data_IF_487087487399
#
_entry.id   IF_487087487399
#
_cell.length_a   1.000
_cell.length_b   1.000
_cell.length_c   1.000
_cell.angle_alpha   90.00
_cell.angle_beta   90.00
_cell.angle_gamma   90.00
#
_symmetry.space_group_name_H-M   'P 1'
#
loop_
_entity.id
_entity.type
_entity.pdbx_description
1 polymer ?
#
# COMPACT_ATOMS: atom_id res chain seq x y z
N UNK A 1 -81.75 0.98 -34.00
CA UNK A 1 -82.26 1.09 -35.24
C UNK A 1 -80.38 1.56 -35.45
N UNK A 2 -79.81 0.97 -36.75
CA UNK A 2 -78.20 0.63 -36.81
C UNK A 2 -77.32 2.14 -36.70
N UNK A 3 -76.44 1.50 -35.92
CA UNK A 3 -74.96 1.69 -37.02
C UNK A 3 -74.04 1.36 -35.86
N UNK A 4 -73.02 0.52 -35.80
CA UNK A 4 -71.53 0.20 -37.21
C UNK A 4 -71.01 0.36 -35.78
N UNK A 5 -70.16 -0.33 -35.75
CA UNK A 5 -68.52 -0.56 -35.66
C UNK A 5 -67.27 0.64 -36.35
N UNK A 6 -66.32 0.55 -35.70
CA UNK A 6 -64.81 0.96 -35.96
C UNK A 6 -64.19 0.41 -34.69
N UNK A 7 -63.70 -0.05 -34.92
CA UNK A 7 -62.48 -0.55 -33.89
C UNK A 7 -60.86 0.70 -35.16
N UNK A 8 -60.70 1.30 -34.33
CA UNK A 8 -59.03 2.49 -34.53
C UNK A 8 -57.63 1.70 -33.79
N UNK A 9 -57.29 0.54 -34.40
CA UNK A 9 -56.12 -0.02 -34.22
C UNK A 9 -54.88 1.29 -34.39
N UNK A 10 -54.23 1.39 -32.44
CA UNK A 10 -53.34 2.01 -32.61
C UNK A 10 -52.08 1.88 -33.11
N UNK A 11 -51.50 1.92 -34.25
CA UNK A 11 -50.18 1.71 -34.59
C UNK A 11 -49.36 2.44 -34.22
N UNK A 12 -48.46 1.67 -32.97
CA UNK A 12 -47.17 2.14 -32.45
C UNK A 12 -46.71 2.50 -33.20
N UNK A 13 -45.71 3.15 -33.72
CA UNK A 13 -44.51 3.25 -34.80
C UNK A 13 -43.45 2.75 -33.59
N UNK A 14 -42.81 2.00 -33.27
CA UNK A 14 -41.60 1.67 -32.89
C UNK A 14 -40.42 2.52 -33.68
N UNK A 15 -39.77 3.47 -33.24
CA UNK A 15 -38.97 4.25 -33.47
C UNK A 15 -37.32 3.40 -33.29
N UNK A 16 -36.75 3.31 -34.60
CA UNK A 16 -35.31 2.67 -34.47
C UNK A 16 -34.72 3.29 -33.42
N UNK A 17 -34.17 2.92 -32.52
CA UNK A 17 -33.00 3.54 -31.70
C UNK A 17 -31.83 3.66 -32.75
N UNK A 18 -31.40 5.04 -33.04
CA UNK A 18 -30.66 5.27 -33.79
C UNK A 18 -29.56 5.38 -32.86
N UNK A 19 -28.30 4.30 -32.99
CA UNK A 19 -27.19 3.96 -32.87
C UNK A 19 -26.22 4.78 -33.76
N UNK A 20 -25.17 5.93 -32.92
CA UNK A 20 -24.62 6.62 -33.84
C UNK A 20 -23.90 5.96 -34.54
N UNK A 21 -23.60 5.70 -35.50
CA UNK A 21 -22.47 5.21 -36.86
C UNK A 21 -21.39 5.34 -36.39
N UNK A 22 -20.31 4.16 -36.60
CA UNK A 22 -18.86 4.23 -36.43
C UNK A 22 -18.10 5.46 -36.88
N UNK A 23 -16.79 6.19 -36.32
CA UNK A 23 -16.27 6.89 -37.35
C UNK A 23 -15.87 6.40 -38.54
N UNK A 24 -15.96 7.35 -39.36
CA UNK A 24 -15.00 6.74 -40.86
C UNK A 24 -13.53 6.73 -40.45
N UNK A 25 -12.73 6.20 -40.90
CA UNK A 25 -11.01 6.15 -41.48
C UNK A 25 -10.17 7.72 -40.93
N UNK A 26 -10.90 8.29 -41.55
CA UNK A 26 -10.21 9.82 -41.91
C UNK A 26 -11.02 10.76 -40.62
N UNK A 27 -11.84 10.50 -40.40
CA UNK A 27 -12.27 10.65 -38.89
C UNK A 27 -11.28 10.53 -37.63
N UNK A 28 -11.48 9.27 -37.56
CA UNK A 28 -10.29 8.18 -36.30
C UNK A 28 -8.88 9.49 -36.39
N UNK A 29 -8.64 9.11 -37.81
CA UNK A 29 -7.10 9.85 -37.80
C UNK A 29 -7.03 11.79 -37.52
N UNK A 30 -8.14 11.90 -37.55
CA UNK A 30 -8.45 13.77 -37.50
C UNK A 30 -8.48 13.67 -35.27
N UNK A 31 -9.20 12.70 -34.76
CA UNK A 31 -9.23 12.87 -33.68
C UNK A 31 -8.25 12.45 -32.90
N UNK A 32 -7.32 11.45 -33.26
CA UNK A 32 -5.88 11.23 -32.71
C UNK A 32 -5.14 12.18 -32.77
N UNK A 33 -4.94 13.45 -33.54
CA UNK A 33 -4.43 14.31 -34.04
C UNK A 33 -4.79 15.62 -33.08
N UNK A 34 -5.86 15.44 -32.93
CA UNK A 34 -6.50 16.74 -32.11
C UNK A 34 -6.60 15.92 -31.09
N UNK A 35 -6.40 15.03 -29.85
CA UNK A 35 -6.10 14.32 -28.96
C UNK A 35 -4.97 15.06 -28.38
N UNK A 36 -3.49 14.22 -29.33
CA UNK A 36 -2.26 14.87 -29.41
C UNK A 36 -2.19 16.42 -29.27
N UNK A 37 -2.75 17.38 -30.18
CA UNK A 37 -2.76 18.84 -29.93
C UNK A 37 -3.36 19.62 -29.04
N UNK A 38 -4.12 18.99 -28.58
CA UNK A 38 -4.61 19.49 -26.73
C UNK A 38 -3.80 18.74 -25.47
N UNK A 39 -3.17 17.59 -25.60
CA UNK A 39 -3.12 17.12 -24.81
C UNK A 39 -0.99 17.98 -24.65
N UNK A 40 -0.95 18.66 -25.63
CA UNK A 40 0.94 19.65 -25.79
C UNK A 40 0.03 20.84 -25.64
N UNK A 41 -0.92 21.63 -26.31
CA UNK A 41 -1.70 22.86 -26.10
C UNK A 41 -2.13 23.00 -24.47
N UNK A 42 -2.29 22.04 -24.37
CA UNK A 42 -2.70 22.33 -22.84
C UNK A 42 -2.26 21.04 -21.84
N UNK A 43 -1.23 21.17 -21.57
CA UNK A 43 0.06 20.12 -20.53
C UNK A 43 -1.06 19.68 -19.34
N UNK A 44 -1.84 21.23 -18.55
CA UNK A 44 -2.48 20.39 -17.60
C UNK A 44 -3.29 19.47 -17.30
N UNK A 45 -4.07 19.62 -18.54
CA UNK A 45 -4.60 17.86 -18.55
C UNK A 45 -3.97 16.91 -17.64
N UNK A 46 -2.86 16.35 -18.23
CA UNK A 46 -1.90 15.35 -17.88
C UNK A 46 -1.88 15.46 -16.46
N UNK A 47 -1.25 16.52 -16.25
CA UNK A 47 -1.25 17.03 -14.23
C UNK A 47 -2.46 16.65 -13.69
N UNK A 48 -3.23 17.02 -13.94
CA UNK A 48 -4.79 16.89 -13.25
C UNK A 48 -5.29 15.51 -13.44
N UNK A 49 -5.08 14.39 -14.95
CA UNK A 49 -4.71 13.25 -14.52
C UNK A 49 -4.18 12.77 -13.66
N UNK A 50 -2.71 12.91 -13.48
CA UNK A 50 -2.22 12.28 -12.78
C UNK A 50 -2.87 12.32 -11.47
N UNK A 51 -2.72 13.66 -10.81
CA UNK A 51 -3.65 14.22 -9.41
C UNK A 51 -4.92 13.04 -9.69
N UNK A 52 -5.50 13.15 -10.78
CA UNK A 52 -7.02 12.54 -10.09
C UNK A 52 -6.40 11.13 -9.88
N UNK A 53 -5.74 10.40 -10.84
CA UNK A 53 -5.11 9.37 -10.45
C UNK A 53 -4.35 8.76 -9.02
N UNK A 54 -3.88 9.61 -8.55
CA UNK A 54 -2.92 9.04 -7.26
C UNK A 54 -3.50 9.32 -6.18
N UNK A 55 -5.12 10.30 -6.07
CA UNK A 55 -6.21 10.37 -5.13
C UNK A 55 -7.01 9.28 -5.23
N UNK A 56 -7.25 8.78 -6.40
CA UNK A 56 -8.22 7.10 -6.43
C UNK A 56 -7.50 6.12 -5.92
N UNK A 57 -5.81 6.06 -6.05
CA UNK A 57 -5.16 5.21 -5.80
C UNK A 57 -4.75 5.07 -4.40
N UNK A 58 -4.75 6.54 -3.97
CA UNK A 58 -4.43 6.44 -2.59
C UNK A 58 -5.86 6.37 -1.82
N UNK A 59 -7.00 6.59 -2.19
CA UNK A 59 -8.44 5.91 -1.75
C UNK A 59 -8.32 4.41 -1.74
N UNK A 60 -8.31 3.80 -2.73
CA UNK A 60 -8.25 2.55 -2.71
C UNK A 60 -6.76 2.00 -1.47
N UNK A 61 -6.09 2.61 -1.68
CA UNK A 61 -4.57 2.05 -0.92
C UNK A 61 -5.11 1.86 0.69
N UNK A 62 -6.20 2.65 1.15
CA UNK A 62 -6.31 3.06 2.51
C UNK A 62 -6.96 1.86 3.04
N UNK A 63 -7.85 1.49 2.29
CA UNK A 63 -8.72 -0.20 2.73
C UNK A 63 -7.72 -1.07 2.64
N UNK A 64 -7.01 -1.20 1.60
CA UNK A 64 -5.96 -2.45 1.18
C UNK A 64 -4.65 -2.49 2.26
N UNK A 65 -4.43 -1.58 2.75
CA UNK A 65 -3.64 -1.47 4.13
C UNK A 65 -3.90 -2.15 5.44
N UNK A 66 -5.44 -1.55 5.78
CA UNK A 66 -5.60 -1.74 6.91
C UNK A 66 -6.19 -3.42 7.05
N UNK A 67 -7.35 -3.88 5.76
CA UNK A 67 -7.11 -5.40 5.29
C UNK A 67 -6.35 -6.08 5.39
N UNK A 68 -4.94 -5.83 4.97
CA UNK A 68 -3.79 -6.94 5.11
C UNK A 68 -3.27 -6.92 5.99
N UNK A 69 -3.13 -5.64 7.50
CA UNK A 69 -2.85 -6.26 8.69
C UNK A 69 -3.98 -6.74 9.31
N UNK A 70 -5.06 -7.00 9.23
CA UNK A 70 -6.01 -7.59 9.60
C UNK A 70 -5.98 -8.88 8.86
N UNK A 71 -6.04 -9.36 7.47
CA UNK A 71 -5.29 -10.66 7.42
C UNK A 71 -4.31 -11.31 8.14
N UNK A 72 -2.76 -10.44 8.28
CA UNK A 72 -2.35 -10.68 8.88
C UNK A 72 -1.54 -10.74 10.47
N UNK A 73 -3.07 -10.43 11.00
CA UNK A 73 -2.70 -10.14 12.34
C UNK A 73 -2.20 -10.76 13.40
N UNK A 74 -2.08 -12.12 13.26
CA UNK A 74 -1.66 -13.22 14.30
C UNK A 74 -0.06 -13.17 13.41
N UNK A 75 0.12 -13.09 12.48
CA UNK A 75 1.89 -13.04 11.58
C UNK A 75 2.53 -12.01 12.03
N UNK A 76 1.68 -10.70 12.02
CA UNK A 76 2.07 -9.75 12.80
C UNK A 76 2.45 -9.64 14.20
N UNK A 77 1.92 -9.78 14.99
CA UNK A 77 1.99 -9.51 16.39
C UNK A 77 1.97 -10.34 17.63
N UNK A 78 1.87 -11.94 16.79
CA UNK A 78 1.71 -13.07 17.98
C UNK A 78 2.63 -14.02 17.94
N UNK A 79 3.47 -14.02 16.32
CA UNK A 79 4.59 -14.94 16.27
C UNK A 79 5.45 -14.79 17.41
N UNK A 80 5.82 -16.25 17.94
CA UNK A 80 6.86 -16.06 18.80
C UNK A 80 8.52 -16.11 18.60
N UNK A 81 8.36 -16.59 16.92
CA UNK A 81 9.62 -16.07 16.28
C UNK A 81 10.05 -14.58 16.23
N UNK A 82 9.14 -13.66 16.32
CA UNK A 82 9.56 -12.25 16.19
C UNK A 82 10.24 -11.87 17.30
N UNK A 83 10.77 -11.37 17.47
CA UNK A 83 12.01 -10.24 18.71
C UNK A 83 10.51 -9.32 19.12
N UNK A 84 10.41 -9.32 20.74
CA UNK A 84 10.34 -8.24 21.15
C UNK A 84 10.46 -7.21 21.98
N UNK A 85 10.38 -5.95 21.99
CA UNK A 85 10.97 -5.17 23.05
C UNK A 85 10.04 -4.17 23.73
N UNK A 86 10.30 -3.77 25.16
CA UNK A 86 9.82 -2.48 25.81
C UNK A 86 8.31 -3.89 26.47
N UNK A 87 6.82 -3.05 26.78
CA UNK A 87 6.21 -3.78 28.14
C UNK A 87 5.74 -5.39 27.41
N UNK A 88 5.47 -6.07 28.36
CA UNK A 88 5.85 -7.29 28.47
C UNK A 88 3.66 -7.53 28.35
N UNK A 89 3.03 -6.56 28.81
CA UNK A 89 1.80 -6.34 29.00
C UNK A 89 1.07 -4.92 27.95
N UNK A 90 1.78 -4.83 27.31
CA UNK A 90 1.54 -3.34 26.62
C UNK A 90 0.40 -2.97 26.29
N UNK A 91 -0.41 -1.65 26.57
CA UNK A 91 -1.05 -1.26 25.86
C UNK A 91 -1.31 -1.10 24.75
N UNK A 92 -0.17 -0.89 23.67
CA UNK A 92 -0.06 -0.29 22.43
C UNK A 92 0.90 -1.36 22.29
N UNK A 93 1.47 -1.63 20.78
CA UNK A 93 1.95 -2.93 20.23
C UNK A 93 2.64 -2.33 18.89
N UNK A 94 3.57 -1.86 18.56
CA UNK A 94 3.77 -1.51 16.86
C UNK A 94 4.21 -2.96 16.27
N UNK A 95 4.54 -2.66 14.98
CA UNK A 95 5.24 -3.65 14.40
C UNK A 95 6.54 -2.87 13.77
N UNK A 96 7.64 -3.18 13.86
CA UNK A 96 8.71 -2.65 13.28
C UNK A 96 9.05 -3.12 12.39
N UNK A 97 9.53 -3.04 10.79
CA UNK A 97 9.86 -3.32 9.55
C UNK A 97 11.32 -3.22 9.57
N UNK A 98 12.27 -3.40 9.82
CA UNK A 98 13.24 -2.96 9.82
C UNK A 98 14.82 -3.98 9.37
N UNK A 99 16.10 -3.39 8.59
CA UNK A 99 16.84 -3.70 8.06
C UNK A 99 18.03 -3.46 8.77
N UNK A 100 19.18 -4.47 9.23
CA UNK A 100 20.67 -3.77 10.14
C UNK A 100 21.11 -3.10 8.67
N UNK A 101 21.10 -3.24 7.74
CA UNK A 101 22.27 -2.03 6.91
C UNK A 101 21.30 -1.18 6.19
N UNK A 102 20.30 -0.49 6.44
CA UNK A 102 19.33 0.04 6.37
C UNK A 102 19.86 1.31 6.92
N UNK A 103 20.42 2.75 6.54
CA UNK A 103 20.72 3.30 6.82
C UNK A 103 19.55 4.30 8.15
N UNK A 104 18.36 4.45 7.57
CA UNK A 104 17.24 5.49 8.26
C UNK A 104 16.57 4.72 9.12
N UNK A 105 16.93 3.24 9.24
CA UNK A 105 16.58 1.94 10.12
C UNK A 105 17.29 2.47 11.31
N UNK A 106 18.79 2.45 11.14
CA UNK A 106 19.90 2.73 11.87
C UNK A 106 19.73 3.75 12.41
N UNK A 107 19.15 5.00 12.05
CA UNK A 107 18.94 6.27 12.90
C UNK A 107 17.82 6.69 13.24
N UNK A 108 16.56 5.50 13.22
CA UNK A 108 15.53 5.80 13.79
C UNK A 108 15.41 5.06 14.88
N UNK A 109 16.28 3.90 15.46
CA UNK A 109 16.54 3.12 16.43
C UNK A 109 16.77 4.14 17.84
N UNK A 110 17.18 5.32 17.49
CA UNK A 110 17.02 6.20 18.80
C UNK A 110 16.06 6.46 18.92
N UNK A 111 14.79 6.71 18.46
CA UNK A 111 13.33 7.45 18.54
C UNK A 111 12.56 6.04 19.13
N UNK A 112 13.03 4.74 18.99
CA UNK A 112 12.68 3.81 19.14
C UNK A 112 12.73 3.60 20.64
N UNK A 113 14.05 4.24 21.16
CA UNK A 113 14.33 3.78 21.98
C UNK A 113 13.83 4.79 23.31
N UNK A 114 13.65 6.33 22.66
CA UNK A 114 12.75 7.74 22.96
C UNK A 114 11.31 6.80 23.25
N UNK A 115 11.05 5.94 22.66
CA UNK A 115 9.51 5.78 22.55
C UNK A 115 9.43 4.57 23.68
N UNK A 116 10.04 4.02 24.02
CA UNK A 116 10.00 3.07 24.87
C UNK A 116 10.37 3.78 26.34
N UNK A 117 11.15 4.35 26.47
CA UNK A 117 11.23 4.97 27.45
C UNK A 117 10.60 6.34 27.73
N UNK A 118 9.70 6.77 27.54
CA UNK A 118 8.94 8.13 27.44
C UNK A 118 7.34 7.36 27.39
N UNK A 119 7.07 6.10 26.63
CA UNK A 119 5.46 5.25 26.70
C UNK A 119 6.37 3.82 27.12
N UNK A 120 6.27 3.77 28.66
CA UNK A 120 6.07 2.10 29.38
C UNK A 120 5.47 1.24 29.08
N UNK A 121 3.92 1.29 28.78
CA UNK A 121 3.38 0.84 28.28
C UNK A 121 3.21 0.29 26.71
N UNK A 122 4.31 0.47 26.12
CA UNK A 122 4.43 0.19 24.69
C UNK A 122 5.58 -0.85 24.41
N UNK A 123 5.01 -1.66 23.26
CA UNK A 123 6.27 -2.72 22.82
C UNK A 123 5.97 -2.72 21.41
N UNK A 124 6.65 -3.17 20.88
CA UNK A 124 7.43 -2.72 19.66
C UNK A 124 8.19 -4.19 19.64
N UNK A 125 6.85 -4.73 18.25
CA UNK A 125 7.48 -6.85 17.46
C UNK A 125 8.65 -5.97 16.48
N UNK A 126 9.89 -6.41 16.26
CA UNK A 126 10.84 -6.24 15.26
C UNK A 126 10.79 -7.63 14.09
N UNK A 127 10.53 -7.27 13.20
CA UNK A 127 10.71 -7.80 12.15
C UNK A 127 12.09 -7.25 10.62
N UNK A 128 12.68 -8.52 11.27
CA UNK A 128 13.95 -8.14 10.23
C UNK A 128 13.70 -8.65 8.95
N UNK A 129 13.88 -7.97 8.15
CA UNK A 129 14.30 -7.97 6.04
C UNK A 129 15.52 -7.86 5.70
N UNK A 130 15.25 -8.60 5.06
CA UNK A 130 16.88 -8.52 4.33
C UNK A 130 16.92 -8.25 2.79
N UNK A 131 16.60 -6.74 2.72
CA UNK A 131 16.54 -6.12 1.57
C UNK A 131 17.87 -4.86 1.02
N UNK A 132 18.44 -4.60 1.83
CA UNK A 132 20.04 -3.82 1.65
C UNK A 132 20.80 -4.11 1.51
N UNK A 133 21.14 -5.32 1.63
CA UNK A 133 22.28 -6.16 1.23
C UNK A 133 22.68 -7.66 1.57
N UNK A 134 23.51 -8.54 0.92
CA UNK A 134 23.79 -10.05 1.24
C UNK A 134 23.44 -9.95 2.47
N UNK A 135 24.36 -9.21 3.15
CA UNK A 135 24.50 -9.54 4.80
C UNK A 135 23.51 -8.96 5.63
N UNK A 136 22.62 -8.30 5.32
CA UNK A 136 21.02 -8.13 5.69
C UNK A 136 20.43 -9.42 6.12
N UNK A 137 20.32 -10.41 5.16
CA UNK A 137 20.03 -11.90 5.62
C UNK A 137 20.75 -12.73 6.87
N UNK A 138 21.96 -12.42 6.50
CA UNK A 138 22.86 -13.18 7.88
C UNK A 138 22.59 -12.18 9.13
N UNK A 139 22.64 -11.14 9.13
CA UNK A 139 22.26 -10.15 10.18
C UNK A 139 20.16 -10.76 11.02
N UNK A 140 19.72 -10.82 9.99
CA UNK A 140 18.09 -11.32 10.75
C UNK A 140 18.38 -12.43 10.70
N UNK A 141 18.84 -13.84 10.16
CA UNK A 141 19.06 -14.84 10.42
C UNK A 141 19.57 -14.85 11.91
N UNK A 142 20.87 -14.27 12.46
CA UNK A 142 21.09 -14.42 13.46
C UNK A 142 20.62 -13.76 14.53
N UNK A 143 20.00 -12.58 14.57
CA UNK A 143 18.92 -12.06 15.84
C UNK A 143 17.81 -12.62 15.63
N UNK A 144 17.07 -13.44 14.93
CA UNK A 144 15.95 -14.29 15.27
C UNK A 144 16.30 -15.91 15.64
N UNK A 145 18.07 -15.92 15.27
CA UNK A 145 18.41 -17.42 16.32
C UNK A 145 19.01 -17.14 17.84
N UNK A 146 19.10 -16.00 17.79
CA UNK A 146 19.48 -15.61 19.35
C UNK A 146 17.95 -14.73 20.09
N UNK A 147 17.18 -14.21 19.17
CA UNK A 147 16.10 -14.47 19.70
C UNK A 147 15.80 -15.35 20.42
N UNK A 148 15.32 -16.56 19.24
CA UNK A 148 14.76 -18.43 19.85
C UNK A 148 15.80 -18.87 20.89
N UNK A 149 17.13 -18.84 20.76
CA UNK A 149 17.56 -19.45 21.50
C UNK A 149 18.47 -19.40 22.71
N UNK A 150 18.65 -17.55 23.00
CA UNK A 150 18.61 -17.16 23.84
C UNK A 150 18.39 -15.59 23.83
N UNK A 151 17.34 -15.65 24.50
CA UNK A 151 16.01 -14.14 24.42
C UNK A 151 16.84 -12.77 25.06
N UNK A 152 16.91 -13.13 26.36
CA UNK A 152 18.04 -12.44 27.19
C UNK A 152 19.40 -11.61 26.62
N UNK A 153 19.81 -11.99 25.27
CA UNK A 153 20.95 -11.62 24.61
C UNK A 153 20.55 -10.90 23.42
N UNK A 154 19.11 -10.96 23.07
CA UNK A 154 18.64 -10.61 21.84
C UNK A 154 18.62 -8.72 21.54
N UNK A 155 18.53 -8.20 22.47
CA UNK A 155 18.46 -6.79 22.75
C UNK A 155 20.20 -6.11 22.22
N UNK A 156 20.92 -6.77 23.05
CA UNK A 156 22.28 -5.92 22.98
C UNK A 156 22.91 -6.29 21.25
N UNK A 157 22.37 -7.93 21.15
CA UNK A 157 22.36 -7.78 19.91
C UNK A 157 22.18 -6.92 18.55
N UNK A 158 20.76 -7.22 18.43
CA UNK A 158 20.24 -5.96 17.93
C UNK A 158 20.67 -4.24 17.86
N UNK A 159 21.12 -3.96 19.45
CA UNK A 159 21.89 -2.63 19.48
C UNK A 159 23.08 -2.82 18.26
N UNK A 160 24.36 -3.57 18.70
CA UNK A 160 25.56 -3.73 17.99
C UNK A 160 25.19 -3.94 16.37
N UNK A 161 24.23 -4.84 15.76
CA UNK A 161 24.11 -4.48 14.99
C UNK A 161 23.53 -3.34 13.92
N UNK A 162 22.49 -2.92 14.57
CA UNK A 162 21.86 -1.43 14.18
C UNK A 162 23.06 -0.57 14.45
N UNK A 163 23.87 -0.04 15.43
CA UNK A 163 24.67 0.79 15.74
C UNK A 163 26.14 0.66 14.43
N UNK A 164 26.46 -0.56 13.80
CA UNK A 164 27.61 -0.79 13.03
C UNK A 164 27.26 -0.14 11.92
N UNK A 165 28.29 1.09 12.00
CA UNK A 165 28.02 1.85 10.01
C UNK A 165 28.52 1.16 9.28
N UNK A 166 28.12 1.37 7.99
CA UNK A 166 27.88 0.44 7.09
C UNK A 166 29.52 0.05 6.48
N UNK A 167 29.76 -1.00 6.29
CA UNK A 167 30.87 -1.05 5.49
C UNK A 167 30.91 -0.83 4.20
N UNK A 168 32.24 0.09 3.12
CA UNK A 168 32.02 0.36 1.84
C UNK A 168 31.63 -0.37 1.09
#
# INVERSE_FOLDING_TARGET
MMKKSLLLSLMLLAAPALAAAPFTPEQEARIKQLIRETLVQNPAILAEAADAFDKEAARQQQNVVAQMVEKNRAALFNDAGSPRIGAKKPALTLVYFTDYNCVFCKKFEADIEKLLHNYPQVAVVLKPLPYRAESSLSSARLALTVWDQQPNNFLKLHERLMAKKRQP
#
